data_IF_339247319817
#
_entry.id   IF_339247319817
#
_cell.length_a   1.000
_cell.length_b   1.000
_cell.length_c   1.000
_cell.angle_alpha   90.00
_cell.angle_beta   90.00
_cell.angle_gamma   90.00
#
_symmetry.space_group_name_H-M   'P 1'
#
loop_
_entity.id
_entity.type
_entity.pdbx_description
1 polymer ?
#
# COMPACT_ATOMS: atom_id res chain seq x y z
N UNK A 1 11.50 8.41 6.76
CA UNK A 1 12.28 7.57 6.29
C UNK A 1 11.62 6.46 4.86
N UNK A 2 10.33 5.58 5.95
CA UNK A 2 9.86 4.50 5.32
C UNK A 2 9.08 5.49 4.09
N UNK A 3 8.58 6.50 4.24
CA UNK A 3 7.96 7.09 2.90
C UNK A 3 8.60 7.36 2.12
N UNK A 4 9.98 8.41 1.90
CA UNK A 4 10.61 7.95 1.07
C UNK A 4 11.05 6.55 -0.07
N UNK A 5 11.41 5.91 1.29
CA UNK A 5 11.59 4.37 0.54
C UNK A 5 10.48 4.10 -0.37
N UNK A 6 9.13 4.56 -0.21
CA UNK A 6 7.68 4.13 -0.61
C UNK A 6 8.13 4.92 -2.36
N UNK A 7 8.04 5.98 -2.13
CA UNK A 7 8.56 6.70 -3.28
C UNK A 7 10.00 6.40 -4.48
N UNK A 8 10.80 6.40 -3.71
CA UNK A 8 11.71 5.27 -4.41
C UNK A 8 11.78 4.34 -5.04
N UNK A 9 10.84 3.39 -4.22
CA UNK A 9 10.85 2.26 -4.96
C UNK A 9 9.74 2.10 -5.85
N UNK A 10 8.53 3.37 -6.01
CA UNK A 10 7.35 3.07 -6.83
C UNK A 10 8.49 3.80 -8.21
N UNK A 11 9.40 4.83 -7.82
CA UNK A 11 9.95 5.20 -9.39
C UNK A 11 10.88 3.84 -9.96
N UNK A 12 11.29 2.92 -9.08
CA UNK A 12 12.65 1.68 -9.32
C UNK A 12 11.79 0.99 -10.18
N UNK A 13 10.21 1.13 -10.12
CA UNK A 13 9.50 0.05 -10.40
C UNK A 13 9.21 0.58 -11.90
N UNK A 14 8.93 1.99 -12.23
CA UNK A 14 8.29 2.29 -13.66
C UNK A 14 10.10 2.82 -14.27
N UNK A 15 11.14 2.40 -13.69
CA UNK A 15 12.55 2.31 -14.09
C UNK A 15 13.21 3.61 -14.68
N UNK A 16 12.63 4.99 -13.57
CA UNK A 16 13.04 6.51 -13.91
C UNK A 16 13.93 6.40 -13.57
N UNK A 17 14.73 6.04 -13.08
CA UNK A 17 16.37 6.58 -12.71
C UNK A 17 17.30 5.69 -13.77
N UNK A 18 17.53 4.81 -13.80
CA UNK A 18 18.09 3.37 -14.46
C UNK A 18 17.74 2.90 -15.87
N UNK A 19 16.82 3.63 -16.92
CA UNK A 19 16.48 2.98 -17.98
C UNK A 19 17.34 2.20 -18.81
N UNK A 20 18.32 2.31 -18.61
CA UNK A 20 19.27 1.40 -20.21
C UNK A 20 19.94 0.17 -18.85
N UNK A 21 20.18 0.48 -17.64
CA UNK A 21 20.58 -0.41 -16.70
C UNK A 21 19.94 -1.32 -15.75
N UNK A 22 18.97 -2.07 -16.32
CA UNK A 22 18.27 -2.81 -15.55
C UNK A 22 19.10 -3.58 -14.39
N UNK A 23 20.10 -3.64 -14.49
CA UNK A 23 21.31 -4.39 -12.77
C UNK A 23 21.05 -3.21 -12.31
N UNK A 24 21.57 -2.07 -12.43
CA UNK A 24 21.27 -1.02 -11.65
C UNK A 24 20.13 -1.05 -10.84
N UNK A 25 19.02 -0.75 -11.82
CA UNK A 25 17.82 -0.30 -11.01
C UNK A 25 17.44 -1.96 -9.98
N UNK A 26 17.66 -2.69 -10.72
CA UNK A 26 17.21 -4.07 -9.65
C UNK A 26 18.06 -4.01 -8.83
N UNK A 27 19.40 -3.76 -8.47
CA UNK A 27 20.27 -3.94 -7.09
C UNK A 27 19.42 -2.42 -6.35
N UNK A 28 19.17 -1.49 -6.71
CA UNK A 28 18.79 -0.14 -5.86
C UNK A 28 17.10 -0.77 -5.32
N UNK A 29 16.09 -1.29 -6.19
CA UNK A 29 14.94 -2.04 -5.67
C UNK A 29 14.88 -2.92 -5.01
N UNK A 30 16.24 -3.97 -4.75
CA UNK A 30 16.58 -4.69 -3.66
C UNK A 30 17.34 -4.27 -2.53
N UNK A 31 17.64 -3.32 -2.65
CA UNK A 31 18.17 -2.39 -1.33
C UNK A 31 17.18 -1.85 -0.88
N UNK A 32 16.56 -1.32 -1.34
CA UNK A 32 14.83 -0.71 -1.09
C UNK A 32 14.02 -1.63 0.14
N UNK A 33 13.70 -2.70 -0.88
CA UNK A 33 12.95 -3.69 -0.34
C UNK A 33 13.61 -4.04 0.85
N UNK A 34 14.69 -4.83 1.36
CA UNK A 34 15.63 -4.83 2.53
C UNK A 34 15.40 -4.18 3.44
N UNK A 35 15.58 -2.57 3.14
CA UNK A 35 14.84 -2.05 4.34
C UNK A 35 13.00 -1.51 4.51
N UNK A 36 12.46 -2.12 3.91
CA UNK A 36 10.95 -2.00 3.95
C UNK A 36 10.42 -3.61 4.03
N UNK A 37 10.43 -3.44 5.21
CA UNK A 37 9.87 -4.97 5.12
C UNK A 37 9.08 -5.91 5.44
N UNK A 38 7.65 -4.82 5.51
CA UNK A 38 6.45 -4.74 5.72
C UNK A 38 5.77 -4.83 3.90
N UNK A 39 6.56 -4.76 3.05
CA UNK A 39 5.88 -4.52 1.56
C UNK A 39 6.01 -6.14 1.26
N UNK A 40 4.72 -5.95 -0.31
CA UNK A 40 4.98 -7.42 -1.07
C UNK A 40 6.47 -7.39 -1.88
N UNK A 41 7.20 -8.25 -2.02
CA UNK A 41 7.87 -8.29 -3.59
C UNK A 41 8.06 -7.16 -4.39
N UNK A 42 9.36 -6.26 -4.84
CA UNK A 42 8.92 -5.22 -5.93
C UNK A 42 8.86 -5.61 -7.07
N UNK A 43 9.43 -6.97 -7.25
CA UNK A 43 9.40 -7.47 -8.51
C UNK A 43 7.67 -7.79 -9.26
N UNK A 44 7.18 -8.24 -7.91
CA UNK A 44 5.93 -8.84 -7.93
C UNK A 44 4.95 -7.57 -8.22
N UNK A 45 5.12 -6.31 -7.24
CA UNK A 45 4.54 -5.12 -7.53
C UNK A 45 4.71 -4.52 -8.61
N UNK A 46 5.73 -4.80 -8.85
CA UNK A 46 5.85 -3.93 -10.44
C UNK A 46 5.24 -4.37 -11.46
N UNK A 47 4.68 -5.94 -11.66
CA UNK A 47 3.65 -6.65 -12.37
C UNK A 47 2.24 -6.22 -11.73
N UNK A 48 1.92 -5.99 -10.77
CA UNK A 48 0.42 -5.77 -10.27
C UNK A 48 0.24 -3.66 -10.48
N UNK A 49 1.29 -3.52 -10.39
CA UNK A 49 1.37 -1.62 -10.50
C UNK A 49 1.38 -1.40 -12.03
N UNK A 50 1.89 -1.64 -12.42
CA UNK A 50 2.06 -1.41 -13.98
C UNK A 50 0.60 -1.95 -14.60
N UNK A 51 0.18 -3.14 -13.91
CA UNK A 51 -1.30 -3.25 -14.51
C UNK A 51 -2.32 -2.39 -13.76
N UNK A 52 -2.15 -1.97 -12.43
CA UNK A 52 -2.92 -1.00 -12.21
C UNK A 52 -3.05 0.55 -12.97
N UNK A 53 -1.65 0.99 -13.36
CA UNK A 53 -2.17 2.26 -14.55
C UNK A 53 -3.20 1.71 -15.67
N UNK A 54 -3.40 0.71 -16.18
CA UNK A 54 -4.12 0.32 -17.15
C UNK A 54 -5.42 -0.18 -17.14
N UNK A 55 -5.57 -0.31 -15.65
CA UNK A 55 -7.10 -1.30 -15.01
C UNK A 55 -7.20 -0.90 -14.44
N UNK A 56 -7.13 0.17 -13.93
CA UNK A 56 -7.15 1.42 -12.48
C UNK A 56 -8.52 1.09 -12.32
N UNK A 57 -9.01 0.80 -10.98
CA UNK A 57 -10.70 0.87 -10.81
C UNK A 57 -11.46 0.28 -11.32
N UNK A 58 -11.12 -1.40 -12.36
CA UNK A 58 -11.68 -2.43 -12.31
C UNK A 58 -11.57 -3.89 -11.28
N UNK A 59 -12.15 -4.74 -11.37
CA UNK A 59 -11.94 -5.51 -10.64
C UNK A 59 -11.05 -6.38 -10.39
N UNK A 60 -10.42 -6.36 -11.58
CA UNK A 60 -8.91 -6.84 -11.69
C UNK A 60 -7.65 -5.78 -11.27
N UNK A 61 -8.13 -4.94 -10.41
CA UNK A 61 -6.73 -3.92 -10.21
C UNK A 61 -6.62 -4.49 -8.54
N UNK A 62 -5.71 -5.61 -8.53
CA UNK A 62 -5.65 -6.00 -7.11
C UNK A 62 -4.54 -4.97 -6.16
N UNK A 63 -3.92 -4.07 -7.07
CA UNK A 63 -3.20 -3.11 -5.92
C UNK A 63 -4.14 -2.33 -5.02
N UNK A 64 -5.38 -1.68 -5.43
CA UNK A 64 -6.56 -1.05 -4.76
C UNK A 64 -7.58 -2.14 -4.27
N UNK A 65 -7.79 -3.38 -5.43
CA UNK A 65 -8.89 -4.15 -4.41
C UNK A 65 -8.55 -5.20 -3.17
N UNK A 66 -6.66 -5.13 -3.30
CA UNK A 66 -6.64 -5.86 -2.19
C UNK A 66 -6.11 -5.22 -0.65
N UNK A 67 -6.16 -3.83 -0.55
CA UNK A 67 -6.64 -3.31 0.60
C UNK A 67 -8.16 -2.60 0.81
N UNK A 68 -8.87 -3.38 -0.55
CA UNK A 68 -10.48 -3.28 -0.21
C UNK A 68 -11.01 -1.94 -0.72
N UNK A 69 -10.06 -1.08 -1.38
CA UNK A 69 -10.46 -0.13 -2.29
C UNK A 69 -11.88 -0.13 -3.00
N UNK A 70 -12.35 0.75 -3.43
CA UNK A 70 -14.02 0.56 -4.26
C UNK A 70 -14.88 0.55 -3.38
N UNK A 71 -15.47 -0.21 -2.15
CA UNK A 71 -16.08 -1.09 -1.38
C UNK A 71 -16.13 0.81 -0.48
N UNK A 72 -17.69 0.63 0.28
CA UNK A 72 -18.22 1.88 1.03
C UNK A 72 -17.14 1.78 2.60
N UNK A 73 -16.94 3.25 2.85
CA UNK A 73 -16.49 3.18 3.64
C UNK A 73 -17.27 2.49 5.28
N UNK A 74 -16.30 1.94 6.23
CA UNK A 74 -16.88 0.81 7.06
C UNK A 74 -15.66 0.16 8.63
N UNK A 75 -16.07 -0.55 9.34
CA UNK A 75 -15.11 -0.96 9.91
C UNK A 75 -14.57 -2.10 9.37
N UNK A 76 -14.08 -2.73 8.16
CA UNK A 76 -13.65 -3.32 7.30
C UNK A 76 -12.87 -2.78 6.89
N UNK A 77 -13.21 -1.66 5.87
CA UNK A 77 -12.48 -0.77 4.96
C UNK A 77 -11.09 -0.01 5.93
N UNK A 78 -11.36 0.36 7.07
CA UNK A 78 -10.54 0.81 7.68
C UNK A 78 -9.85 -0.28 8.51
N UNK A 79 -10.16 -1.22 9.11
CA UNK A 79 -9.02 -2.15 9.33
C UNK A 79 -8.44 -2.90 8.23
N UNK A 80 -8.52 -2.87 6.78
CA UNK A 80 -7.54 -2.78 5.79
C UNK A 80 -6.92 -2.18 5.57
N UNK A 81 -6.94 -0.82 5.93
CA UNK A 81 -6.03 0.32 5.61
C UNK A 81 -4.80 -0.24 6.92
N UNK A 82 -4.55 -1.03 7.44
CA UNK A 82 -3.74 -1.07 8.39
C UNK A 82 -3.05 -2.50 7.81
N UNK A 83 -3.04 -2.73 6.88
CA UNK A 83 -2.38 -3.48 6.39
C UNK A 83 -2.36 -5.03 7.51
N UNK A 84 -1.60 -6.14 6.77
CA UNK A 84 -1.27 -7.28 7.37
C UNK A 84 -0.92 -7.01 9.02
N UNK A 85 -0.86 -5.96 9.31
CA UNK A 85 -0.51 -5.57 10.99
C UNK A 85 -1.84 -5.50 11.83
N UNK A 86 -2.51 -5.31 11.06
CA UNK A 86 -4.29 -4.96 11.64
C UNK A 86 -5.35 -6.51 10.71
N UNK A 87 -5.31 -6.22 9.77
CA UNK A 87 -6.03 -6.76 8.65
C UNK A 87 -5.77 -8.62 8.67
N UNK A 88 -4.83 -9.22 9.74
CA UNK A 88 -4.32 -10.09 9.17
C UNK A 88 -5.46 -11.46 9.43
N UNK A 89 -6.30 -11.49 9.83
CA UNK A 89 -7.30 -12.14 9.54
C UNK A 89 -8.49 -11.98 8.26
N UNK A 90 -8.61 -10.60 7.87
CA UNK A 90 -9.52 -10.17 6.58
C UNK A 90 -8.73 -10.16 5.83
N UNK A 91 -7.40 -9.79 5.19
CA UNK A 91 -6.48 -9.79 4.08
C UNK A 91 -6.41 -10.61 3.02
N UNK A 92 -6.18 -11.96 4.01
CA UNK A 92 -6.04 -12.91 2.93
C UNK A 92 -7.32 -13.76 2.34
N UNK A 93 -8.29 -13.17 2.36
CA UNK A 93 -9.47 -13.77 1.55
C UNK A 93 -10.09 -12.49 1.08
N UNK A 94 -9.69 -11.03 1.13
CA UNK A 94 -9.62 -10.41 0.27
C UNK A 94 -8.56 -10.33 -0.91
N UNK A 95 -7.07 -10.78 -0.31
CA UNK A 95 -6.01 -11.22 -1.44
C UNK A 95 -6.32 -12.09 -2.35
N UNK A 96 -7.12 -13.40 -1.73
CA UNK A 96 -6.88 -14.28 -2.79
C UNK A 96 -8.19 -13.92 -4.10
N UNK A 97 -9.32 -13.20 -3.63
CA UNK A 97 -10.44 -12.47 -4.51
C UNK A 97 -9.53 -11.73 -5.63
N UNK A 98 -9.07 -10.46 -4.62
CA UNK A 98 -8.66 -9.73 -5.65
C UNK A 98 -7.75 -10.49 -6.84
N UNK A 99 -6.47 -11.67 -6.01
CA UNK A 99 -5.69 -12.62 -7.00
C UNK A 99 -6.29 -12.93 -8.44
N UNK A 100 -7.80 -13.78 -7.98
CA UNK A 100 -8.49 -14.62 -8.62
C UNK A 100 -8.93 -13.49 -10.18
N UNK A 101 -9.00 -12.40 -9.50
CA UNK A 101 -9.90 -11.37 -10.80
C UNK A 101 -8.70 -11.12 -11.74
N UNK A 102 -7.69 -10.48 -10.91
CA UNK A 102 -5.99 -10.02 -11.66
C UNK A 102 -5.74 -11.64 -12.82
N UNK A 103 -5.69 -12.59 -11.83
CA UNK A 103 -5.21 -13.89 -13.25
C UNK A 103 -5.97 -14.28 -13.96
N UNK A 104 -7.82 -13.95 -13.71
CA UNK A 104 -8.51 -14.24 -14.94
C UNK A 104 -8.14 -13.05 -16.04
N UNK A 105 -8.42 -11.85 -15.77
CA UNK A 105 -8.23 -10.75 -16.48
C UNK A 105 -7.09 -10.79 -17.39
N UNK A 106 -6.14 -12.01 -16.87
CA UNK A 106 -4.99 -12.35 -18.26
C UNK A 106 -5.21 -13.26 -19.18
N UNK A 107 -6.27 -12.85 -20.12
CA UNK A 107 -6.96 -13.85 -21.33
C UNK A 107 -5.86 -14.83 -21.45
N UNK A 108 -4.64 -14.06 -22.12
CA UNK A 108 -3.73 -15.26 -22.58
C UNK A 108 -2.88 -16.02 -21.78
N UNK A 109 -2.90 -16.38 -20.61
CA UNK A 109 -2.46 -17.35 -19.75
C UNK A 109 -2.82 -18.61 -19.69
N UNK A 110 -2.35 -19.60 -20.14
CA UNK A 110 -2.72 -20.64 -19.88
C UNK A 110 -2.69 -21.24 -18.49
N UNK A 111 -3.60 -22.21 -18.27
CA UNK A 111 -3.87 -22.19 -16.60
C UNK A 111 -3.28 -22.85 -15.53
N UNK A 112 -2.41 -23.16 -16.21
CA UNK A 112 -0.90 -23.75 -15.20
C UNK A 112 -0.22 -22.38 -15.01
N UNK A 113 0.09 -21.00 -16.38
CA UNK A 113 0.62 -20.13 -15.78
C UNK A 113 -0.29 -19.39 -14.77
N UNK A 114 -1.79 -19.29 -14.77
CA UNK A 114 -2.36 -18.75 -13.95
C UNK A 114 -2.00 -19.19 -12.27
N UNK A 115 -2.10 -20.79 -12.18
CA UNK A 115 -1.53 -21.25 -10.73
C UNK A 115 -0.41 -20.92 -10.56
N UNK A 116 0.67 -20.75 -11.35
CA UNK A 116 2.02 -20.13 -11.13
C UNK A 116 2.00 -18.60 -10.22
N UNK A 117 1.15 -17.91 -11.09
CA UNK A 117 0.83 -16.45 -10.90
C UNK A 117 0.19 -16.12 -9.40
N UNK A 118 -0.57 -16.79 -9.46
CA UNK A 118 -1.52 -16.82 -8.08
C UNK A 118 -0.40 -17.55 -6.50
N UNK A 119 0.29 -18.59 -6.86
CA UNK A 119 1.19 -19.05 -6.06
C UNK A 119 2.51 -17.95 -5.50
N UNK A 120 3.55 -17.56 -6.99
CA UNK A 120 3.56 -15.90 -6.85
C UNK A 120 3.36 -14.89 -6.03
N UNK A 121 2.40 -15.16 -6.12
CA UNK A 121 1.35 -13.75 -5.12
C UNK A 121 1.18 -13.91 -3.78
N UNK A 122 0.78 -15.45 -3.60
CA UNK A 122 0.33 -15.76 -2.39
C UNK A 122 1.85 -15.76 -1.47
N UNK A 123 2.87 -15.94 -2.17
CA UNK A 123 4.51 -15.96 -1.48
C UNK A 123 5.26 -14.69 -1.76
N UNK A 124 4.39 -14.04 -2.01
CA UNK A 124 4.69 -12.12 -2.21
C UNK A 124 5.82 -11.21 -1.11
N UNK A 125 5.11 -12.02 0.08
CA UNK A 125 5.79 -11.00 1.47
C UNK A 125 7.44 -11.98 2.05
N UNK A 126 7.52 -13.07 1.41
CA UNK A 126 8.86 -13.71 1.76
C UNK A 126 9.87 -13.30 1.53
N UNK A 127 11.11 -13.19 1.75
CA UNK A 127 11.54 -13.53 3.44
C UNK A 127 10.86 -12.15 4.59
N UNK A 128 11.00 -11.25 3.98
CA UNK A 128 11.16 -9.61 4.91
C UNK A 128 9.60 -9.57 5.30
N UNK A 129 8.45 -10.04 4.96
CA UNK A 129 7.59 -9.40 5.20
C UNK A 129 6.86 -10.70 6.01
N UNK A 130 7.12 -11.75 5.93
CA UNK A 130 7.26 -12.93 6.98
C UNK A 130 7.79 -13.07 8.39
N UNK A 131 8.75 -12.38 7.98
CA UNK A 131 9.67 -11.90 9.28
C UNK A 131 9.48 -10.56 10.35
N UNK A 132 8.65 -9.64 9.05
CA UNK A 132 8.28 -8.42 10.06
C UNK A 132 7.13 -8.71 10.58
N UNK A 133 6.25 -9.34 9.89
CA UNK A 133 4.51 -9.72 10.64
C UNK A 133 4.84 -10.61 11.78
N UNK A 134 5.90 -11.75 11.78
CA UNK A 134 6.09 -12.46 13.16
C UNK A 134 6.75 -11.93 13.93
N UNK A 135 7.76 -10.87 14.30
CA UNK A 135 8.31 -10.19 15.01
C UNK A 135 7.05 -9.01 15.65
N UNK A 136 6.16 -8.85 14.93
CA UNK A 136 4.99 -7.63 15.34
C UNK A 136 4.03 -8.46 16.03
N UNK A 137 4.06 -9.94 15.51
CA UNK A 137 2.68 -10.78 16.56
C UNK A 137 3.21 -11.57 17.41
N UNK A 138 4.57 -11.84 17.55
CA UNK A 138 5.01 -12.11 18.68
C UNK A 138 4.90 -11.01 19.44
N UNK A 139 5.59 -9.57 19.26
CA UNK A 139 5.15 -8.39 19.78
C UNK A 139 4.15 -8.47 20.70
N UNK A 140 3.36 -8.63 20.16
CA UNK A 140 1.56 -8.52 20.53
C UNK A 140 1.31 -9.63 21.50
N UNK A 141 1.73 -10.78 21.38
CA UNK A 141 1.35 -12.26 22.26
C UNK A 141 2.39 -11.81 23.55
N UNK A 142 3.45 -11.69 23.44
CA UNK A 142 3.78 -11.68 24.79
C UNK A 142 3.66 -10.39 25.16
N UNK A 143 3.24 -9.15 24.92
CA UNK A 143 2.07 -8.33 25.64
C UNK A 143 0.97 -8.82 25.80
N UNK A 144 -0.05 -9.01 25.69
CA UNK A 144 -1.30 -9.54 26.01
C UNK A 144 -0.81 -11.13 26.81
N UNK A 145 -0.11 -11.73 26.82
CA UNK A 145 0.24 -12.73 27.94
C UNK A 145 0.84 -11.62 28.94
N UNK A 146 1.67 -11.14 28.61
CA UNK A 146 1.91 -10.28 30.11
C UNK A 146 0.87 -9.57 30.91
N UNK A 147 0.06 -8.87 30.30
CA UNK A 147 -1.22 -8.18 30.62
C UNK A 147 -2.09 -8.96 31.38
N UNK A 148 -2.57 -10.22 30.42
CA UNK A 148 -3.68 -11.61 31.06
C UNK A 148 -2.66 -12.18 32.47
N UNK A 149 -1.50 -12.25 32.68
CA UNK A 149 -0.52 -12.69 33.87
C UNK A 149 -0.62 -11.92 35.11
N UNK A 150 -0.76 -10.77 34.64
CA UNK A 150 -1.07 -9.67 35.70
C UNK A 150 -2.46 -9.45 36.59
N UNK A 151 -3.21 -9.41 35.46
CA UNK A 151 -4.84 -9.76 35.89
C UNK A 151 -5.05 -10.93 36.68
N UNK A 152 -4.19 -12.40 36.42
CA UNK A 152 -4.28 -13.29 36.72
C UNK A 152 -3.89 -13.53 38.40
N UNK A 153 -2.89 -11.94 38.81
CA UNK A 153 -1.71 -12.68 39.45
C UNK A 153 -0.63 -13.32 39.39
N UNK A 154 -0.58 -13.86 38.30
CA UNK A 154 0.51 -14.76 37.71
C UNK A 154 2.31 -13.86 37.70
N UNK A 155 3.29 -14.95 38.77
CA UNK A 155 4.75 -14.42 38.11
C UNK A 155 4.97 -14.53 36.60
N UNK A 156 5.40 -13.45 35.91
CA UNK A 156 6.04 -13.21 34.80
C UNK A 156 7.49 -14.23 34.56
N UNK A 157 7.86 -15.14 33.13
CA UNK A 157 9.36 -15.92 33.07
C UNK A 157 9.86 -14.85 33.84
N UNK A 158 10.88 -15.01 34.30
CA UNK A 158 12.42 -14.52 34.78
C UNK A 158 13.36 -15.20 33.79
N UNK A 159 13.28 -16.25 33.31
CA UNK A 159 14.49 -17.01 32.38
C UNK A 159 15.01 -15.63 31.26
N UNK A 160 16.34 -16.15 30.59
CA UNK A 160 17.00 -15.18 29.77
C UNK A 160 16.28 -15.23 28.14
N UNK A 161 15.45 -16.27 28.12
CA UNK A 161 15.04 -16.58 26.77
C UNK A 161 13.87 -15.68 26.87
N UNK A 162 12.94 -15.37 27.54
CA UNK A 162 11.52 -14.91 27.99
C UNK A 162 12.04 -13.39 27.64
N UNK A 163 13.57 -12.79 28.74
CA UNK A 163 13.93 -11.40 28.50
C UNK A 163 14.14 -11.06 27.27
N UNK A 164 14.97 -11.99 26.36
CA UNK A 164 15.47 -11.41 25.58
C UNK A 164 14.23 -11.31 24.01
N UNK A 165 13.69 -12.55 24.04
CA UNK A 165 12.25 -12.08 23.09
C UNK A 165 11.65 -10.75 23.15
N UNK A 166 11.35 -10.79 24.23
CA UNK A 166 10.31 -8.96 25.06
C UNK A 166 11.12 -8.58 24.61
N UNK A 167 12.59 -8.03 25.18
CA UNK A 167 13.36 -6.94 24.61
C UNK A 167 13.10 -6.68 23.04
N UNK A 168 13.61 -7.90 22.76
CA UNK A 168 14.13 -7.91 21.09
C UNK A 168 12.78 -7.35 20.41
N UNK A 169 11.63 -7.96 21.09
CA UNK A 169 10.44 -8.17 19.86
C UNK A 169 9.62 -6.27 20.24
N UNK A 170 9.79 -6.11 21.49
CA UNK A 170 9.37 -4.68 21.79
C UNK A 170 10.22 -3.22 21.75
N UNK A 171 11.63 -3.39 21.03
CA UNK A 171 12.32 -3.10 20.30
C UNK A 171 11.71 -2.88 18.89
N UNK A 172 11.97 -3.87 18.38
CA UNK A 172 11.45 -4.03 17.21
C UNK A 172 10.10 -3.25 16.63
N UNK A 173 9.08 -3.43 17.57
CA UNK A 173 7.46 -2.88 17.76
C UNK A 173 7.62 -1.47 17.73
N UNK A 174 8.45 -0.37 18.62
CA UNK A 174 8.89 0.28 18.56
C UNK A 174 9.37 1.21 17.77
N UNK A 175 11.06 0.83 17.47
CA UNK A 175 11.70 1.34 16.29
C UNK A 175 11.04 1.27 14.72
N UNK A 176 10.39 0.10 14.73
CA UNK A 176 10.40 -0.39 13.01
C UNK A 176 8.77 -0.61 12.51
N UNK A 177 8.53 -1.24 13.17
CA UNK A 177 7.05 -1.85 13.00
C UNK A 177 6.12 -0.42 13.09
N UNK A 178 5.96 0.27 14.26
CA UNK A 178 4.92 1.21 14.57
C UNK A 178 5.49 2.08 13.64
N UNK A 179 6.48 2.58 13.35
CA UNK A 179 6.64 3.89 12.30
C UNK A 179 6.39 3.58 10.78
N UNK A 180 6.58 2.41 10.40
CA UNK A 180 6.11 1.36 9.11
C UNK A 180 4.60 1.31 9.50
N UNK A 181 3.66 1.24 10.42
CA UNK A 181 2.53 1.00 10.67
C UNK A 181 1.81 2.25 10.19
N UNK A 182 2.07 3.53 10.93
CA UNK A 182 1.81 4.85 10.70
C UNK A 182 1.79 5.25 8.92
N UNK A 183 3.24 4.90 9.09
CA UNK A 183 2.88 5.25 7.35
C UNK A 183 2.30 4.26 6.46
N UNK A 184 2.15 3.38 6.69
CA UNK A 184 1.15 2.31 5.60
C UNK A 184 -0.36 2.55 5.61
N UNK A 185 -0.77 3.05 7.74
CA UNK A 185 -2.02 3.32 7.91
C UNK A 185 -2.30 5.04 7.42
N UNK A 186 -1.53 5.91 6.80
CA UNK A 186 -1.42 7.20 5.93
C UNK A 186 -1.54 6.74 4.59
N UNK A 187 -0.87 5.99 4.20
CA UNK A 187 -1.07 6.06 2.62
C UNK A 187 -2.25 4.84 2.52
N UNK A 188 -2.75 4.03 3.01
CA UNK A 188 -3.79 3.39 2.58
C UNK A 188 -4.57 3.93 2.54
N UNK A 189 -4.87 4.99 3.71
CA UNK A 189 -6.10 5.91 3.97
C UNK A 189 -6.36 6.75 2.74
N UNK A 190 -4.86 7.39 2.49
CA UNK A 190 -4.85 8.29 1.66
C UNK A 190 -5.18 8.02 0.18
N UNK A 191 -4.59 6.84 -0.30
CA UNK A 191 -4.94 6.18 -1.60
C UNK A 191 -6.17 5.62 -1.08
N UNK A 192 -6.93 5.19 -0.67
CA UNK A 192 -7.97 4.48 -0.47
C UNK A 192 -9.06 6.32 -0.80
N UNK A 193 -9.15 6.97 -0.49
CA UNK A 193 -9.98 8.14 -1.04
C UNK A 193 -9.16 8.86 -2.17
N UNK A 194 -8.15 9.12 -2.62
CA UNK A 194 -7.71 9.68 -4.07
C UNK A 194 -7.66 9.05 -4.72
N UNK A 195 -8.26 7.61 -5.02
CA UNK A 195 -8.09 6.72 -6.38
C UNK A 195 -9.98 6.51 -6.47
N UNK A 196 -11.06 6.98 -7.37
CA UNK A 196 -12.03 5.51 -7.81
C UNK A 196 -12.94 6.61 -6.93
N UNK A 197 -13.55 7.85 -6.55
CA UNK A 197 -13.99 8.48 -5.97
C UNK A 197 -15.79 8.37 -6.24
N UNK A 198 -16.00 7.45 -6.98
CA UNK A 198 -17.14 6.93 -7.04
C UNK A 198 -17.98 6.75 -8.49
N UNK A 199 -17.66 8.14 -9.27
CA UNK A 199 -18.21 8.33 -10.53
C UNK A 199 -17.30 8.67 -11.65
N UNK A 200 -16.49 7.54 -11.59
CA UNK A 200 -15.10 7.51 -12.71
C UNK A 200 -15.72 6.63 -13.83
N UNK A 201 -15.46 7.12 -14.62
CA UNK A 201 -15.56 7.06 -16.61
C UNK A 201 -14.39 5.84 -16.50
N UNK A 202 -14.92 5.09 -17.19
CA UNK A 202 -13.89 3.76 -17.99
C UNK A 202 -13.15 4.60 -18.76
N UNK A 203 -11.59 4.62 -18.38
CA UNK A 203 -10.50 5.39 -19.31
C UNK A 203 -10.26 6.53 -18.94
N UNK A 204 -11.31 7.26 -18.74
CA UNK A 204 -11.05 9.01 -18.39
C UNK A 204 -10.15 9.08 -17.17
N UNK A 205 -8.55 9.33 -17.60
CA UNK A 205 -7.13 9.28 -16.65
C UNK A 205 -7.71 10.61 -15.63
N UNK A 206 -8.27 11.72 -16.12
CA UNK A 206 -8.29 12.51 -15.16
C UNK A 206 -9.40 12.47 -14.03
N UNK A 207 -10.58 11.60 -14.08
CA UNK A 207 -11.33 10.78 -12.62
C UNK A 207 -10.76 9.67 -12.29
N UNK A 208 -9.11 9.79 -12.57
CA UNK A 208 -8.46 7.82 -11.95
C UNK A 208 -8.45 8.71 -10.52
N UNK A 209 -7.51 9.66 -10.50
CA UNK A 209 -6.97 10.27 -9.16
C UNK A 209 -7.37 12.07 -8.81
N UNK A 210 -8.20 11.61 -7.48
CA UNK A 210 -8.17 13.29 -7.50
C UNK A 210 -6.85 13.83 -6.36
N UNK A 211 -6.85 15.34 -6.04
CA UNK A 211 -5.72 15.95 -5.33
C UNK A 211 -6.18 16.40 -3.90
N UNK A 212 -5.75 16.25 -2.92
CA UNK A 212 -6.02 16.32 -1.74
C UNK A 212 -4.89 17.27 -1.47
N UNK A 213 -5.03 18.45 -1.03
CA UNK A 213 -4.24 19.47 -0.46
C UNK A 213 -4.76 20.34 0.81
N UNK A 214 -5.90 19.76 0.84
CA UNK A 214 -6.54 20.35 2.55
C UNK A 214 -5.53 20.02 3.62
N UNK A 215 -5.53 21.78 4.65
CA UNK A 215 -4.78 21.51 5.71
C UNK A 215 -4.97 19.91 6.59
N UNK A 216 -6.33 19.77 6.78
CA UNK A 216 -6.89 18.45 7.41
C UNK A 216 -6.12 17.16 7.48
N UNK A 217 -5.46 16.77 5.82
CA UNK A 217 -5.00 16.05 5.66
C UNK A 217 -3.54 16.05 5.46
N UNK A 218 -3.18 17.29 6.13
CA UNK A 218 -1.33 17.20 6.26
C UNK A 218 -1.04 16.18 7.41
N UNK A 219 -1.26 15.70 8.46
CA UNK A 219 -1.10 14.94 9.37
C UNK A 219 -0.81 13.72 8.72
N UNK A 220 -1.75 13.62 7.97
CA UNK A 220 -1.40 12.04 7.45
C UNK A 220 -0.24 11.84 6.21
N UNK A 221 -0.63 12.74 5.85
CA UNK A 221 0.41 13.03 4.47
C UNK A 221 1.64 13.48 4.76
N UNK A 222 2.35 13.65 5.93
CA UNK A 222 3.43 13.89 6.70
C UNK A 222 3.74 12.74 6.93
N UNK A 223 2.98 11.65 6.94
CA UNK A 223 3.57 10.04 7.34
C UNK A 223 3.44 9.34 6.29
N UNK A 224 2.89 9.67 4.70
CA UNK A 224 2.54 9.43 3.34
C UNK A 224 3.39 10.01 2.39
N UNK A 225 4.67 11.23 2.94
CA UNK A 225 5.39 11.87 1.53
C UNK A 225 4.72 13.05 1.25
N UNK A 226 3.36 13.42 1.28
CA UNK A 226 2.76 14.18 0.50
C UNK A 226 1.99 13.65 -0.63
N UNK A 227 1.77 12.45 -0.40
CA UNK A 227 1.40 11.31 -1.75
C UNK A 227 -0.01 11.76 -2.16
N UNK A 228 -1.25 12.51 -1.41
CA UNK A 228 -2.52 12.90 -2.10
C UNK A 228 -2.21 13.98 -2.47
N UNK A 229 -1.32 14.77 -2.29
CA UNK A 229 -1.20 16.09 -3.56
C UNK A 229 -0.70 15.55 -4.36
N UNK A 230 0.50 14.78 -5.02
CA UNK A 230 1.46 14.68 -6.07
C UNK A 230 1.22 13.09 -6.81
N UNK A 231 0.55 12.28 -5.82
CA UNK A 231 -0.14 11.04 -6.94
C UNK A 231 -0.79 11.21 -8.35
N UNK A 232 -1.65 12.32 -8.13
CA UNK A 232 -2.68 12.62 -9.54
C UNK A 232 -1.49 12.87 -10.24
N UNK A 233 -0.04 13.99 -10.44
CA UNK A 233 0.18 14.16 -11.04
C UNK A 233 1.29 12.61 -11.71
N UNK A 234 1.85 12.08 -10.99
CA UNK A 234 1.97 10.75 -11.39
C UNK A 234 1.04 10.26 -12.81
N UNK A 235 -0.10 9.99 -12.29
CA UNK A 235 -1.08 9.55 -13.60
C UNK A 235 -0.69 10.05 -15.04
N UNK A 236 -0.44 11.30 -14.76
CA UNK A 236 -0.33 12.10 -15.74
C UNK A 236 0.72 11.78 -16.73
N UNK A 237 2.10 12.12 -15.99
CA UNK A 237 3.35 12.02 -16.37
C UNK A 237 4.25 10.91 -15.29
N UNK A 238 3.93 9.29 -16.18
CA UNK A 238 4.50 8.55 -15.53
C UNK A 238 5.53 8.49 -15.46
N UNK A 239 6.73 9.03 -15.43
CA UNK A 239 8.01 9.57 -15.43
C UNK A 239 8.39 10.17 -14.90
N UNK A 240 8.52 11.04 -14.20
CA UNK A 240 8.85 12.32 -13.33
C UNK A 240 9.28 11.62 -12.67
N UNK A 241 10.14 11.71 -11.07
CA UNK A 241 10.83 11.13 -10.10
C UNK A 241 9.89 11.77 -8.94
N UNK A 242 9.41 11.16 -7.49
CA UNK A 242 8.65 11.65 -6.83
C UNK A 242 9.51 12.79 -6.31
N UNK A 243 10.63 13.41 -6.48
CA UNK A 243 11.22 14.43 -5.65
C UNK A 243 10.71 15.85 -6.83
N UNK A 244 10.80 15.43 -8.16
CA UNK A 244 10.35 16.68 -9.32
C UNK A 244 8.79 17.01 -8.77
N UNK A 245 7.93 15.89 -8.89
CA UNK A 245 6.59 15.99 -8.83
C UNK A 245 6.57 16.68 -7.33
N UNK A 246 6.90 16.31 -6.17
CA UNK A 246 6.80 17.00 -5.26
C UNK A 246 7.45 18.85 -5.19
N UNK A 247 8.59 19.42 -6.06
CA UNK A 247 8.91 20.47 -6.20
C UNK A 247 7.84 21.58 -6.98
N UNK A 248 7.47 20.43 -8.28
CA UNK A 248 6.25 21.21 -9.20
C UNK A 248 5.04 21.32 -9.33
N UNK A 249 4.83 20.26 -7.78
CA UNK A 249 3.32 19.83 -7.38
C UNK A 249 2.52 21.29 -7.61
N UNK A 250 2.89 22.35 -6.88
CA UNK A 250 2.05 23.80 -6.97
C UNK A 250 1.78 24.55 -8.62
N UNK A 251 2.33 23.75 -9.12
CA UNK A 251 2.33 24.88 -10.58
C UNK A 251 1.70 24.00 -11.38
N UNK A 252 1.51 22.57 -10.95
CA UNK A 252 0.77 21.48 -11.91
C UNK A 252 -0.70 22.33 -11.26
N UNK A 253 -1.14 22.45 -9.84
CA UNK A 253 -2.78 22.45 -9.64
C UNK A 253 -3.35 23.43 -10.47
N UNK A 254 -3.13 24.52 -10.65
CA UNK A 254 -3.62 25.44 -11.76
C UNK A 254 -4.59 25.01 -13.11
N UNK A 255 -3.42 24.05 -13.76
CA UNK A 255 -3.49 23.05 -14.88
C UNK A 255 -4.40 21.94 -14.69
N UNK A 256 -4.05 20.98 -13.82
CA UNK A 256 -4.88 20.38 -13.20
C UNK A 256 -6.48 20.37 -13.09
N UNK A 257 -6.47 21.34 -12.39
CA UNK A 257 -7.93 21.89 -11.80
C UNK A 257 -8.69 22.53 -13.33
N UNK A 258 -8.07 23.08 -13.68
CA UNK A 258 -8.52 23.63 -15.72
C UNK A 258 -8.84 22.71 -16.23
N UNK A 259 -8.34 21.48 -16.45
CA UNK A 259 -8.91 20.18 -17.05
C UNK A 259 -9.82 19.10 -16.44
N UNK A 260 -10.22 19.45 -15.27
CA UNK A 260 -11.20 19.18 -14.33
C UNK A 260 -10.77 17.72 -13.12
N UNK A 261 -9.48 17.54 -12.95
CA UNK A 261 -8.86 17.06 -11.93
C UNK A 261 -9.74 17.04 -10.81
N UNK A 262 -10.47 16.69 -9.73
CA UNK A 262 -10.87 17.00 -8.26
C UNK A 262 -10.18 16.95 -7.68
N UNK A 263 -10.07 18.17 -6.68
CA UNK A 263 -9.37 18.64 -5.23
C UNK A 263 -10.23 18.53 -4.23
N UNK A 264 -9.62 17.78 -3.01
CA UNK A 264 -10.31 17.94 -1.81
C UNK A 264 -11.63 17.17 -1.62
N UNK A 265 -12.39 16.34 -2.82
CA UNK A 265 -13.84 16.00 -3.05
C UNK A 265 -14.03 14.86 -1.12
N UNK A 266 -14.19 15.28 -0.27
CA UNK A 266 -14.56 14.35 0.65
C UNK A 266 -15.83 14.38 0.70
N UNK A 267 -16.72 13.53 -0.28
CA UNK A 267 -17.92 13.20 -0.46
C UNK A 267 -17.55 11.73 -0.71
N UNK A 268 -16.20 11.35 -1.26
CA UNK A 268 -15.48 10.02 -1.18
C UNK A 268 -15.64 9.08 -0.04
N UNK A 269 -15.68 9.93 0.86
CA UNK A 269 -16.08 9.13 2.38
C UNK A 269 -17.64 8.50 2.47
N UNK A 270 -18.89 9.36 1.71
CA UNK A 270 -20.14 8.26 1.69
C UNK A 270 -20.14 7.92 0.27
N UNK A 271 -19.24 7.65 -0.56
CA UNK A 271 -19.40 6.94 -1.57
C UNK A 271 -18.67 5.45 -1.72
N UNK A 272 -18.75 4.34 -2.76
CA UNK A 272 -18.22 3.57 -3.23
C UNK A 272 -16.94 3.86 -4.43
N UNK A 273 -15.70 3.91 -4.03
CA UNK A 273 -15.01 4.37 -5.24
C UNK A 273 -15.22 3.00 -6.30
N UNK A 274 -15.76 3.58 -7.09
CA UNK A 274 -15.82 2.25 -7.83
C UNK A 274 -15.83 2.63 -9.42
N UNK A 275 -15.31 2.43 -10.35
CA UNK A 275 -15.73 2.51 -12.02
C UNK A 275 -17.11 2.55 -12.13
N UNK A 276 -17.84 3.22 -12.84
CA UNK A 276 -18.75 2.63 -13.56
C UNK A 276 -19.10 2.00 -14.69
N UNK A 277 -19.45 0.58 -14.30
CA UNK A 277 -19.67 -0.47 -15.27
C UNK A 277 -20.47 0.34 -16.70
N UNK A 278 -20.76 0.69 -17.67
CA UNK A 278 -21.33 1.24 -18.74
C UNK A 278 -22.87 0.19 -18.33
N UNK A 279 -23.97 1.19 -17.90
CA UNK A 279 -25.04 0.45 -18.44
C UNK A 279 -25.14 -0.41 -20.20
#
# INVERSE_FOLDING_TARGET
WMSILHELEHDLIHQMYYRKNKKINNAMLATVYAFRPSTISPWIRRDIHLHHHKSSGTPSDIEERGINNGDKWGLKRLIMTGDNMLAIALRPFTMLNATNEYANAQKDLALKDKLKLKAKMALGYTPFGNIHYGLWYSFLFMSITKIGMKALNMKQPTNRIWRFIDKSTKFYAVAIAAPNYLRTLSLHFTCSNIHYYGDVENGNVVQQCQIWTDWRMKPLQAFCFNFGGTHAIHHFVVRDTFYIRQAIAKDCYPIMKENGVRFNDFGTFKRANRRLERA
#
